data_IF_454025455580
#
_entry.id   IF_454025455580
#
_cell.length_a   1.000
_cell.length_b   1.000
_cell.length_c   1.000
_cell.angle_alpha   90.00
_cell.angle_beta   90.00
_cell.angle_gamma   90.00
#
_symmetry.space_group_name_H-M   'P 1'
#
loop_
_entity.id
_entity.type
_entity.pdbx_description
1 polymer ?
#
# COMPACT_ATOMS: atom_id res chain seq x y z
N UNK A 1 -18.09 14.44 -5.31
CA UNK A 1 -16.65 14.62 -4.72
C UNK A 1 -17.15 16.05 -4.70
N UNK A 2 -17.14 16.31 -3.88
CA UNK A 2 -17.66 18.31 -3.30
C UNK A 2 -16.49 18.81 -3.39
N UNK A 3 -15.22 18.66 -3.10
CA UNK A 3 -13.68 19.32 -3.33
C UNK A 3 -13.27 18.98 -4.88
N UNK A 4 -13.53 18.40 -5.48
CA UNK A 4 -13.22 17.86 -7.14
C UNK A 4 -14.02 19.59 -7.24
N UNK A 5 -15.16 19.55 -7.42
CA UNK A 5 -16.35 20.47 -7.90
C UNK A 5 -15.89 21.87 -7.38
N UNK A 6 -15.67 22.02 -6.00
CA UNK A 6 -15.16 23.18 -5.14
C UNK A 6 -13.56 23.97 -6.38
N UNK A 7 -12.55 23.39 -6.31
CA UNK A 7 -11.10 23.41 -6.66
C UNK A 7 -11.14 22.72 -7.92
N UNK A 8 -12.03 22.97 -9.47
CA UNK A 8 -11.48 21.87 -10.48
C UNK A 8 -9.76 22.36 -10.87
N UNK A 9 -9.11 21.30 -11.08
CA UNK A 9 -7.97 20.99 -11.59
C UNK A 9 -8.33 19.82 -12.89
N UNK A 10 -7.20 20.41 -14.22
CA UNK A 10 -7.12 19.82 -15.36
C UNK A 10 -6.64 18.54 -15.51
N UNK A 11 -5.33 18.45 -14.19
CA UNK A 11 -4.71 17.24 -13.92
C UNK A 11 -5.08 15.96 -13.40
N UNK A 12 -6.73 16.49 -12.78
CA UNK A 12 -7.43 15.70 -11.28
C UNK A 12 -8.70 15.48 -11.68
N UNK A 13 -8.95 13.87 -12.11
CA UNK A 13 -9.68 13.17 -12.15
C UNK A 13 -10.66 12.66 -11.33
N UNK A 14 -12.00 12.58 -12.13
CA UNK A 14 -12.67 11.62 -11.09
C UNK A 14 -12.57 10.43 -10.36
N UNK A 15 -12.86 10.03 -8.80
CA UNK A 15 -12.17 8.72 -8.82
C UNK A 15 -12.82 7.88 -9.61
N UNK A 16 -12.33 6.54 -9.78
CA UNK A 16 -12.59 5.24 -10.12
C UNK A 16 -12.79 3.94 -9.37
N UNK A 17 -14.00 3.63 -9.17
CA UNK A 17 -14.28 2.09 -8.23
C UNK A 17 -12.84 1.23 -9.14
N UNK A 18 -12.06 0.96 -7.63
CA UNK A 18 -11.52 -0.03 -7.65
C UNK A 18 -11.14 -1.01 -6.46
N UNK A 19 -11.77 -2.48 -6.97
CA UNK A 19 -11.53 -3.86 -5.99
C UNK A 19 -10.02 -3.86 -6.67
N UNK A 20 -9.09 -4.64 -5.46
CA UNK A 20 -7.75 -4.51 -6.15
C UNK A 20 -7.71 -6.17 -6.93
N UNK A 21 -9.04 -7.48 -6.13
CA UNK A 21 -9.16 -8.38 -6.34
C UNK A 21 -9.62 -8.54 -8.17
N UNK A 22 -10.65 -7.31 -8.24
CA UNK A 22 -10.26 -7.26 -9.63
C UNK A 22 -9.52 -6.70 -10.76
N UNK A 23 -10.04 -6.73 -12.11
CA UNK A 23 -9.13 -6.28 -13.14
C UNK A 23 -8.75 -4.87 -12.74
N UNK A 24 -7.55 -3.92 -13.17
CA UNK A 24 -6.89 -3.11 -12.77
C UNK A 24 -7.30 -2.12 -14.09
N UNK A 25 -7.91 -0.66 -13.88
CA UNK A 25 -8.03 -0.05 -15.03
C UNK A 25 -6.71 0.22 -15.40
N UNK A 26 -6.86 0.63 -17.11
CA UNK A 26 -5.70 0.94 -17.47
C UNK A 26 -5.45 2.42 -17.50
N UNK A 27 -5.11 3.11 -16.37
CA UNK A 27 -5.09 4.84 -16.66
C UNK A 27 -3.81 5.47 -16.69
N UNK A 28 -2.83 4.61 -17.15
CA UNK A 28 -1.19 5.31 -17.59
C UNK A 28 -0.48 6.20 -16.38
N UNK A 29 -0.62 5.77 -15.33
CA UNK A 29 0.05 6.23 -13.59
C UNK A 29 1.27 5.50 -13.97
N UNK A 30 2.36 6.55 -13.58
CA UNK A 30 3.68 6.56 -13.30
C UNK A 30 3.94 5.97 -11.45
N UNK A 31 2.88 6.46 -10.90
CA UNK A 31 3.03 6.19 -9.40
C UNK A 31 1.65 5.50 -8.70
N UNK A 32 1.97 4.82 -7.69
CA UNK A 32 0.85 4.45 -6.99
C UNK A 32 0.49 4.51 -5.84
N UNK A 33 -0.01 5.60 -4.86
CA UNK A 33 -0.05 5.56 -3.27
C UNK A 33 -1.29 4.77 -2.72
N UNK A 34 -1.19 4.44 -1.55
CA UNK A 34 -1.89 4.10 -1.05
C UNK A 34 -1.61 4.26 1.18
N UNK A 35 -1.96 4.82 1.35
CA UNK A 35 -2.09 5.10 2.57
C UNK A 35 -3.38 3.82 3.57
N UNK A 36 -2.74 3.64 4.23
CA UNK A 36 -3.50 2.97 5.77
C UNK A 36 -4.46 2.23 5.01
N UNK A 37 -4.43 1.02 4.28
CA UNK A 37 -4.92 0.08 3.75
C UNK A 37 -5.05 -1.02 3.84
N UNK A 38 -3.37 -1.76 3.70
CA UNK A 38 -2.75 -3.03 3.34
C UNK A 38 -3.37 -3.98 4.97
N UNK A 39 -3.22 -3.25 5.76
CA UNK A 39 -3.68 -3.70 7.56
C UNK A 39 -4.80 -3.82 7.64
N UNK A 40 -6.08 -3.59 6.89
CA UNK A 40 -7.19 -3.39 6.69
C UNK A 40 -7.84 -4.29 5.89
N UNK A 41 -7.17 -4.58 4.86
CA UNK A 41 -7.46 -6.28 3.91
C UNK A 41 -6.83 -7.17 3.90
N UNK A 42 -7.59 -8.17 3.64
CA UNK A 42 -7.06 -9.69 3.52
C UNK A 42 -5.87 -9.72 3.12
N UNK A 43 -5.19 -10.95 3.32
CA UNK A 43 -3.64 -11.21 2.83
C UNK A 43 -4.14 -11.23 1.19
N UNK A 44 -5.17 -11.88 0.81
CA UNK A 44 -4.96 -12.24 -0.29
C UNK A 44 -5.50 -10.55 -1.32
N UNK A 45 -6.01 -10.28 -0.81
CA UNK A 45 -6.03 -8.72 -1.61
C UNK A 45 -4.76 -7.46 -1.08
N UNK A 46 -4.17 -8.30 -0.34
CA UNK A 46 -2.61 -7.29 0.09
C UNK A 46 -1.59 -8.30 -1.70
N UNK A 47 -2.16 -9.73 -1.73
CA UNK A 47 -0.92 -10.16 -3.11
C UNK A 47 -1.86 -9.54 -4.04
N UNK A 48 -3.29 -8.94 -4.54
CA UNK A 48 -3.76 -8.76 -5.08
C UNK A 48 -3.06 -7.39 -5.83
N UNK A 49 -3.22 -6.49 -4.57
CA UNK A 49 -2.40 -5.39 -4.79
C UNK A 49 -0.92 -4.91 -5.24
N UNK A 50 -0.25 -5.96 -4.76
CA UNK A 50 1.02 -6.10 -5.61
C UNK A 50 1.23 -6.47 -7.06
N UNK A 51 0.08 -7.69 -7.18
CA UNK A 51 0.16 -8.13 -8.66
C UNK A 51 -0.51 -7.22 -9.31
N UNK A 52 -1.67 -6.11 -9.08
CA UNK A 52 -2.42 -5.39 -10.02
C UNK A 52 -1.37 -3.65 -10.35
N UNK A 53 -1.01 -3.64 -9.10
CA UNK A 53 0.31 -2.60 -9.47
C UNK A 53 1.57 -2.77 -10.26
N UNK A 54 1.80 -3.90 -10.09
CA UNK A 54 3.24 -4.77 -11.53
C UNK A 54 2.66 -4.81 -12.72
N UNK A 55 1.30 -5.23 -12.49
CA UNK A 55 1.15 -5.26 -14.02
C UNK A 55 0.43 -3.85 -14.33
N UNK A 56 0.05 -2.42 -13.72
CA UNK A 56 -0.58 -1.54 -14.34
C UNK A 56 1.02 -0.49 -14.67
N UNK A 57 1.86 -0.36 -13.31
CA UNK A 57 2.93 0.60 -13.33
C UNK A 57 3.71 -0.26 -14.35
N UNK A 58 4.31 1.15 -15.39
CA UNK A 58 4.99 0.95 -16.42
C UNK A 58 6.70 0.73 -15.77
N UNK A 59 7.40 0.50 -16.35
CA UNK A 59 8.93 -0.02 -16.09
C UNK A 59 9.48 1.50 -15.17
N UNK A 60 10.10 1.35 -13.88
CA UNK A 60 10.22 2.32 -12.89
C UNK A 60 9.13 2.84 -12.26
N UNK A 61 8.17 2.37 -12.66
CA UNK A 61 6.99 3.08 -12.04
C UNK A 61 7.10 3.10 -10.50
N UNK A 62 6.13 3.63 -9.73
CA UNK A 62 6.56 3.53 -8.18
C UNK A 62 4.79 2.96 -7.43
N UNK A 63 5.15 2.22 -6.56
CA UNK A 63 4.10 2.23 -5.47
C UNK A 63 4.38 2.42 -4.31
N UNK A 64 3.88 3.05 -3.42
CA UNK A 64 4.19 3.91 -2.60
C UNK A 64 3.51 3.57 -1.41
N UNK A 65 3.68 2.43 -0.16
CA UNK A 65 2.87 2.29 0.87
C UNK A 65 2.92 2.99 2.00
N UNK A 66 2.17 3.80 2.66
CA UNK A 66 2.19 4.39 4.38
C UNK A 66 1.06 4.26 5.36
N UNK A 67 1.95 3.52 6.53
CA UNK A 67 1.09 3.36 7.35
C UNK A 67 1.99 2.55 8.11
N UNK A 68 1.24 2.06 9.82
CA UNK A 68 2.27 1.18 10.27
C UNK A 68 2.59 -0.05 9.94
N UNK A 69 3.72 -0.56 10.03
CA UNK A 69 4.70 -1.57 9.80
C UNK A 69 5.13 -2.44 10.66
N UNK A 70 5.19 -3.89 10.66
CA UNK A 70 5.88 -4.33 11.79
C UNK A 70 7.04 -4.86 10.99
N UNK A 71 8.54 -4.78 12.12
CA UNK A 71 9.77 -5.24 10.85
C UNK A 71 10.19 -6.86 12.43
N UNK A 72 10.24 -7.99 11.45
CA UNK A 72 11.08 -8.80 12.32
C UNK A 72 12.02 -8.45 13.33
N UNK A 73 12.79 -7.71 13.04
CA UNK A 73 13.74 -7.48 14.10
C UNK A 73 13.92 -6.26 14.71
N UNK A 74 12.56 -5.63 15.16
CA UNK A 74 12.78 -4.49 15.56
C UNK A 74 11.07 -5.06 16.77
N UNK A 75 11.42 -4.05 17.94
CA UNK A 75 10.28 -3.52 18.90
C UNK A 75 9.19 -3.06 18.15
N UNK A 76 8.02 -3.30 18.15
CA UNK A 76 6.59 -2.79 17.69
C UNK A 76 6.52 -1.71 19.11
N UNK A 77 6.24 -0.24 18.50
CA UNK A 77 5.64 0.91 19.57
C UNK A 77 4.23 -0.38 19.92
N UNK A 78 3.93 0.76 21.51
CA UNK A 78 3.17 0.33 22.17
C UNK A 78 1.95 1.15 21.24
N UNK A 79 1.82 1.63 20.85
CA UNK A 79 0.31 2.09 20.20
C UNK A 79 -0.06 1.82 19.12
N UNK A 80 0.93 1.06 18.56
CA UNK A 80 1.05 0.06 17.57
C UNK A 80 0.64 -1.56 18.02
N UNK A 81 0.99 -1.82 18.92
CA UNK A 81 0.82 -3.34 19.39
C UNK A 81 -1.06 -3.43 19.43
N UNK A 82 -1.29 -2.09 20.23
CA UNK A 82 -2.66 -2.15 20.45
C UNK A 82 -3.38 -1.65 19.23
N UNK A 83 -2.92 -0.94 18.18
CA UNK A 83 -3.76 -1.26 17.07
C UNK A 83 -3.97 -2.65 16.34
N UNK A 84 -2.78 -2.98 16.36
CA UNK A 84 -2.46 -4.39 15.45
C UNK A 84 -3.78 -5.32 16.65
N UNK A 85 -4.08 -5.29 17.84
CA UNK A 85 -4.86 -6.21 18.75
C UNK A 85 -5.88 -6.08 17.99
N UNK A 86 -6.42 -4.39 18.60
CA UNK A 86 -7.16 -3.88 17.98
C UNK A 86 -8.27 -4.46 16.20
N UNK A 87 -7.36 -4.19 15.32
CA UNK A 87 -7.22 -4.93 14.07
C UNK A 87 -8.02 -6.52 14.23
N UNK A 88 -7.12 -7.45 14.99
CA UNK A 88 -7.18 -8.51 14.65
C UNK A 88 -8.84 -8.80 15.42
N UNK A 89 -8.99 -8.47 16.55
CA UNK A 89 -10.34 -8.38 17.17
C UNK A 89 -11.58 -7.98 16.61
N UNK A 90 -11.32 -6.89 15.77
CA UNK A 90 -12.58 -6.54 14.69
C UNK A 90 -12.42 -7.67 13.73
N UNK A 91 -11.64 -8.28 13.25
CA UNK A 91 -11.37 -8.74 11.84
C UNK A 91 -9.95 -9.90 11.84
N UNK A 92 -10.03 -11.31 11.68
CA UNK A 92 -8.90 -12.24 11.96
C UNK A 92 -8.34 -11.99 10.72
N UNK A 93 -8.48 -11.12 9.67
CA UNK A 93 -7.67 -11.45 7.80
C UNK A 93 -7.34 -9.65 8.53
N UNK A 94 -7.29 -8.73 9.34
CA UNK A 94 -6.68 -7.62 9.19
C UNK A 94 -5.70 -7.80 10.69
N UNK A 95 -4.90 -7.15 10.14
CA UNK A 95 -3.68 -6.46 11.17
C UNK A 95 -2.28 -6.04 10.57
N UNK A 96 -1.14 -5.53 11.25
CA UNK A 96 -0.42 -4.86 10.87
C UNK A 96 0.57 -5.54 9.69
N UNK A 97 1.51 -5.35 8.80
CA UNK A 97 1.91 -6.44 8.18
C UNK A 97 3.28 -5.95 8.47
N UNK A 98 4.35 -7.45 8.03
CA UNK A 98 5.47 -7.37 8.13
C UNK A 98 5.85 -6.69 6.98
N UNK A 99 7.21 -5.72 7.04
CA UNK A 99 7.80 -5.13 5.96
C UNK A 99 8.59 -6.22 5.08
N UNK A 100 9.05 -7.02 5.73
CA UNK A 100 9.59 -8.51 5.26
C UNK A 100 8.91 -9.11 4.61
N UNK A 101 7.63 -9.93 4.87
CA UNK A 101 6.22 -10.47 4.16
C UNK A 101 6.06 -9.07 2.49
N UNK A 102 5.98 -7.98 3.38
CA UNK A 102 5.45 -7.31 1.71
C UNK A 102 6.76 -7.45 0.70
N UNK A 103 7.54 -7.46 1.42
CA UNK A 103 9.01 -6.99 0.15
C UNK A 103 9.01 -8.87 -0.21
N UNK A 104 9.07 -9.69 0.17
CA UNK A 104 8.70 -11.08 -0.59
C UNK A 104 7.79 -11.23 -2.01
N UNK A 105 6.58 -10.31 -1.27
CA UNK A 105 4.96 -10.21 -2.57
C UNK A 105 5.76 -9.59 -3.68
N UNK A 106 6.64 -8.18 -3.17
CA UNK A 106 7.43 -7.32 -4.34
C UNK A 106 8.10 -7.86 -5.43
N UNK A 107 9.13 -8.59 -4.40
CA UNK A 107 10.48 -9.60 -5.24
C UNK A 107 9.52 -10.34 -5.98
N UNK A 108 8.77 -11.06 -5.79
CA UNK A 108 7.70 -11.58 -6.33
C UNK A 108 6.98 -11.53 -7.77
N UNK A 109 6.29 -10.08 -7.81
CA UNK A 109 5.88 -9.28 -8.76
C UNK A 109 6.97 -8.15 -9.58
N UNK A 110 8.30 -8.71 -9.55
CA UNK A 110 8.69 -7.60 -10.36
C UNK A 110 9.43 -6.18 -9.59
N UNK A 111 9.08 -6.43 -8.46
CA UNK A 111 9.13 -5.02 -7.76
C UNK A 111 10.49 -5.06 -6.54
N UNK A 112 10.93 -3.99 -6.44
CA UNK A 112 12.51 -3.79 -5.52
C UNK A 112 12.13 -2.46 -4.10
N UNK A 113 12.22 -3.22 -3.50
CA UNK A 113 12.13 -1.34 -2.36
C UNK A 113 13.18 -0.71 -2.47
N UNK A 114 13.07 0.38 -2.52
CA UNK A 114 13.81 1.27 -3.14
C UNK A 114 13.86 2.66 -1.77
N UNK A 115 13.16 2.52 -1.01
CA UNK A 115 13.09 3.70 0.14
C UNK A 115 12.25 2.92 1.13
N UNK A 116 12.62 3.21 2.19
CA UNK A 116 12.33 2.80 3.95
C UNK A 116 11.94 4.15 4.66
N UNK A 117 11.54 5.17 4.67
CA UNK A 117 11.12 6.36 5.57
C UNK A 117 10.50 6.36 6.82
N UNK A 118 11.09 6.83 7.73
CA UNK A 118 10.53 6.95 8.73
C UNK A 118 9.54 8.10 8.85
N UNK A 119 8.06 7.48 9.12
CA UNK A 119 7.28 9.01 9.27
C UNK A 119 6.94 9.63 10.59
N UNK A 120 6.04 10.27 11.06
CA UNK A 120 6.12 10.73 12.07
C UNK A 120 4.82 9.93 12.40
N UNK A 121 4.61 9.34 14.06
CA UNK A 121 3.35 8.74 15.12
C UNK A 121 3.67 7.29 14.35
N UNK A 122 5.10 6.96 14.26
CA UNK A 122 5.31 5.61 13.99
C UNK A 122 4.78 4.70 13.01
N UNK A 123 4.78 5.73 11.88
CA UNK A 123 4.41 5.23 10.51
C UNK A 123 5.56 5.16 9.75
N UNK A 124 5.48 4.24 8.58
CA UNK A 124 6.43 4.16 7.06
C UNK A 124 6.31 5.14 5.81
N UNK A 125 6.60 5.12 5.03
CA UNK A 125 6.62 5.26 4.00
C UNK A 125 7.59 4.45 3.10
N UNK A 126 6.78 3.32 2.28
CA UNK A 126 8.07 2.50 2.00
C UNK A 126 7.45 2.65 0.33
N UNK A 127 8.65 2.17 -0.45
CA UNK A 127 8.51 2.60 -1.93
C UNK A 127 9.21 1.45 -2.72
N UNK A 128 8.28 0.77 -3.33
CA UNK A 128 8.70 -0.03 -4.55
C UNK A 128 8.95 0.33 -5.79
N UNK A 129 10.21 -0.13 -6.46
CA UNK A 129 10.05 0.48 -8.39
C UNK A 129 10.11 -1.11 -8.99
N UNK A 130 9.47 -0.68 -10.18
CA UNK A 130 9.00 -2.17 -11.09
C UNK A 130 10.38 -1.68 -11.65
N UNK A 131 10.72 -2.93 -11.75
CA UNK A 131 12.17 -3.53 -12.88
C UNK A 131 11.79 -3.05 -14.10
N UNK A 132 12.98 -2.73 -14.81
CA UNK A 132 12.25 -2.60 -16.64
C UNK A 132 12.61 -3.74 -17.34
#
# INVERSE_FOLDING_TARGET
MQWLKAAPNANLHPPIALDVCNPWPQIGQDAIFTANTVHIMPWRAVTDLFLGASETLPSRGLLCLYGPFIYTRKSLAASNKRFDKQLKQRDPTQGLRYVEALDRLAKRSGLKLVADMTMPTNNQLLVWQKHC
#
